data_IF_177224611841
#
_entry.id   IF_177224611841
#
_cell.length_a   1.000
_cell.length_b   1.000
_cell.length_c   1.000
_cell.angle_alpha   90.00
_cell.angle_beta   90.00
_cell.angle_gamma   90.00
#
_symmetry.space_group_name_H-M   'P 1'
#
loop_
_entity.id
_entity.type
_entity.pdbx_description
1 polymer ?
#
# COMPACT_ATOMS: atom_id res chain seq x y z
N UNK A 1 36.59 -14.93 -59.70
CA UNK A 1 35.41 -14.21 -60.18
C UNK A 1 33.92 -14.53 -59.04
N UNK A 2 33.84 -13.65 -57.90
CA UNK A 2 33.14 -13.55 -56.84
C UNK A 2 32.02 -12.77 -57.04
N UNK A 3 30.74 -13.69 -57.03
CA UNK A 3 29.54 -12.99 -57.13
C UNK A 3 28.85 -12.45 -55.59
N UNK A 4 28.92 -11.22 -55.89
CA UNK A 4 28.24 -10.77 -54.51
C UNK A 4 26.24 -10.49 -54.90
N UNK A 5 25.68 -11.79 -54.39
CA UNK A 5 24.30 -11.06 -54.06
C UNK A 5 23.51 -10.65 -52.90
N UNK A 6 23.04 -9.04 -53.15
CA UNK A 6 22.58 -8.09 -52.67
C UNK A 6 21.07 -8.86 -52.66
N UNK A 7 20.59 -8.78 -51.50
CA UNK A 7 19.13 -9.02 -50.53
C UNK A 7 18.41 -7.93 -50.40
N UNK A 8 17.87 -7.17 -51.03
CA UNK A 8 16.53 -6.47 -50.47
C UNK A 8 15.82 -6.67 -49.47
N UNK A 9 15.41 -5.66 -48.71
CA UNK A 9 14.70 -6.38 -47.15
C UNK A 9 13.39 -6.32 -47.79
N UNK A 10 12.17 -7.22 -47.08
CA UNK A 10 10.48 -7.11 -47.27
C UNK A 10 10.55 -5.57 -46.47
N UNK A 11 8.94 -5.26 -47.69
CA UNK A 11 8.26 -4.59 -47.22
C UNK A 11 7.62 -5.01 -45.53
N UNK A 12 7.59 -3.82 -44.77
CA UNK A 12 6.28 -4.61 -43.58
C UNK A 12 4.91 -3.88 -43.62
N UNK A 13 3.89 -4.37 -43.63
CA UNK A 13 2.16 -4.47 -43.80
C UNK A 13 2.14 -2.99 -42.80
N UNK A 14 1.26 -1.71 -43.40
CA UNK A 14 1.09 -0.52 -43.01
C UNK A 14 -0.60 -0.90 -41.75
N UNK A 15 -0.33 -1.12 -40.27
CA UNK A 15 -1.43 -1.40 -40.00
C UNK A 15 -2.00 0.03 -39.18
N UNK A 16 -3.41 0.84 -39.95
CA UNK A 16 -3.96 1.97 -39.31
C UNK A 16 -4.79 1.41 -38.15
N UNK A 17 -3.98 2.64 -37.57
CA UNK A 17 -4.69 2.39 -35.73
C UNK A 17 -6.07 3.82 -35.67
N UNK A 18 -7.13 3.10 -35.69
CA UNK A 18 -8.37 4.76 -35.11
C UNK A 18 -8.60 4.74 -33.92
N UNK A 19 -7.88 6.08 -33.57
CA UNK A 19 -8.07 6.85 -32.63
C UNK A 19 -9.93 7.06 -31.85
N UNK A 20 -10.05 6.38 -31.00
CA UNK A 20 -11.31 6.82 -30.28
C UNK A 20 -10.89 8.28 -29.40
N UNK A 21 -11.57 9.25 -29.47
CA UNK A 21 -11.96 10.32 -28.72
C UNK A 21 -13.00 9.93 -27.82
N UNK A 22 -11.95 9.70 -26.17
CA UNK A 22 -13.21 10.48 -25.13
C UNK A 22 -12.81 10.84 -24.21
N UNK A 23 -13.33 12.21 -23.77
CA UNK A 23 -13.33 13.71 -23.06
C UNK A 23 -13.90 13.21 -21.45
N UNK A 24 -13.13 12.66 -20.53
CA UNK A 24 -13.61 11.78 -18.92
C UNK A 24 -12.87 13.09 -18.36
N UNK A 25 -13.30 13.76 -17.16
CA UNK A 25 -12.68 14.42 -16.42
C UNK A 25 -12.24 13.46 -15.73
N UNK A 26 -11.03 13.69 -14.27
CA UNK A 26 -10.82 13.13 -13.64
C UNK A 26 -11.49 13.02 -12.23
N UNK A 27 -12.21 12.02 -12.22
CA UNK A 27 -13.13 11.94 -10.61
C UNK A 27 -11.94 11.56 -9.68
N UNK A 28 -12.16 11.83 -8.72
CA UNK A 28 -11.38 11.39 -7.37
C UNK A 28 -11.77 9.79 -6.74
N UNK A 29 -10.56 9.25 -6.59
CA UNK A 29 -11.65 8.06 -6.38
C UNK A 29 -11.94 7.93 -4.62
N UNK A 30 -13.35 7.57 -4.21
CA UNK A 30 -13.90 7.79 -3.59
C UNK A 30 -13.75 5.90 -2.53
N UNK A 31 -13.38 5.91 -1.57
CA UNK A 31 -12.73 5.01 -1.04
C UNK A 31 -14.24 4.67 -0.21
N UNK A 32 -14.87 3.33 -0.25
CA UNK A 32 -16.01 2.87 0.43
C UNK A 32 -16.96 3.45 1.31
N UNK A 33 -17.83 4.21 1.34
CA UNK A 33 -18.77 4.17 2.22
C UNK A 33 -19.17 3.51 3.32
N UNK A 34 -18.94 3.33 4.83
CA UNK A 34 -18.73 2.26 5.77
C UNK A 34 -20.60 1.88 5.44
N UNK A 35 -20.75 0.71 5.73
CA UNK A 35 -21.94 -0.33 6.27
C UNK A 35 -22.72 0.46 7.43
N UNK A 36 -23.78 0.94 7.34
CA UNK A 36 -24.78 1.92 8.08
C UNK A 36 -25.29 0.18 9.30
N UNK A 37 -25.10 0.53 10.75
CA UNK A 37 -25.49 -0.19 11.44
C UNK A 37 -27.14 -0.89 11.25
N UNK A 38 -27.22 -1.77 11.37
CA UNK A 38 -28.61 -2.05 11.43
C UNK A 38 -29.93 -1.58 12.77
N UNK A 39 -30.54 -1.09 13.15
CA UNK A 39 -31.85 -0.58 13.93
C UNK A 39 -32.40 -1.60 14.43
N UNK A 40 -32.02 -1.12 15.72
CA UNK A 40 -32.40 -2.57 16.88
C UNK A 40 -33.87 -2.31 17.47
N UNK A 41 -34.58 -3.25 17.04
CA UNK A 41 -36.52 -2.72 17.67
C UNK A 41 -36.54 -3.05 18.81
N UNK A 42 -36.89 -1.87 19.41
CA UNK A 42 -37.48 -1.87 20.12
C UNK A 42 -38.62 -2.56 21.53
N UNK A 43 -37.61 -3.31 22.55
CA UNK A 43 -38.71 -4.22 23.61
C UNK A 43 -39.32 -3.42 24.85
N UNK A 44 -40.41 -3.23 25.55
CA UNK A 44 -41.06 -2.14 26.47
C UNK A 44 -40.09 -2.34 27.91
N UNK A 45 -40.43 -1.65 28.50
CA UNK A 45 -39.44 -1.09 29.99
C UNK A 45 -40.09 -1.92 30.99
N UNK A 46 -38.94 -2.56 31.49
CA UNK A 46 -39.35 -2.75 33.55
C UNK A 46 -38.00 -1.65 33.85
N UNK A 47 -38.55 -0.74 34.28
CA UNK A 47 -37.83 0.83 35.27
C UNK A 47 -37.30 -0.03 36.39
N UNK A 48 -35.91 -0.16 36.53
CA UNK A 48 -35.24 0.21 37.92
C UNK A 48 -34.14 1.55 37.95
N UNK A 49 -34.20 2.37 39.01
CA UNK A 49 -33.54 3.59 39.00
C UNK A 49 -32.44 3.27 38.60
N UNK A 50 -31.54 4.04 37.75
CA UNK A 50 -30.64 3.85 37.17
C UNK A 50 -29.66 5.40 38.02
N UNK A 51 -28.86 5.09 38.77
CA UNK A 51 -28.00 6.31 39.39
C UNK A 51 -27.13 6.68 37.92
N UNK A 52 -27.27 7.79 37.68
CA UNK A 52 -26.11 8.64 36.18
C UNK A 52 -24.94 8.59 37.11
N UNK A 53 -24.15 7.59 36.02
CA UNK A 53 -22.41 8.00 36.89
C UNK A 53 -21.96 9.75 36.20
N UNK A 54 -20.71 10.47 36.65
CA UNK A 54 -20.50 11.47 36.72
C UNK A 54 -20.64 11.43 35.22
N UNK A 55 -20.41 12.55 34.33
CA UNK A 55 -20.60 12.87 33.23
C UNK A 55 -18.85 13.29 32.98
N UNK A 56 -18.14 12.39 33.08
CA UNK A 56 -16.63 12.69 32.05
C UNK A 56 -16.95 13.49 31.18
N UNK A 57 -15.96 14.84 31.63
CA UNK A 57 -15.65 15.82 30.48
C UNK A 57 -14.55 15.12 29.66
N UNK A 58 -15.43 15.12 28.09
CA UNK A 58 -15.03 14.54 27.44
C UNK A 58 -13.61 15.54 26.33
N UNK A 59 -12.22 14.98 26.97
CA UNK A 59 -11.86 15.82 26.06
C UNK A 59 -11.44 14.71 24.72
N UNK A 60 -11.80 15.19 23.85
CA UNK A 60 -11.66 14.68 22.46
C UNK A 60 -10.33 14.13 22.44
N UNK A 61 -9.08 13.70 23.35
CA UNK A 61 -8.12 12.89 22.58
C UNK A 61 -7.75 12.47 21.32
N UNK A 62 -7.85 12.74 20.33
CA UNK A 62 -7.53 12.22 19.05
C UNK A 62 -6.78 11.31 19.28
N UNK A 63 -6.92 10.19 19.38
CA UNK A 63 -6.35 8.93 19.42
C UNK A 63 -4.76 8.53 18.99
N UNK A 64 -4.49 9.71 17.78
CA UNK A 64 -2.91 10.04 17.49
C UNK A 64 -2.53 11.30 18.39
N UNK A 65 -2.67 11.43 19.72
CA UNK A 65 -1.24 12.40 20.23
C UNK A 65 -0.02 11.56 20.27
N UNK A 66 0.60 11.46 19.19
CA UNK A 66 1.80 11.13 19.38
C UNK A 66 3.09 11.68 19.58
N UNK A 67 2.59 11.72 21.33
CA UNK A 67 3.46 12.90 21.79
C UNK A 67 4.93 13.45 21.01
N UNK A 68 5.36 14.14 21.64
CA UNK A 68 6.30 15.39 21.21
C UNK A 68 7.79 14.71 20.59
N UNK A 69 8.12 13.28 20.35
CA UNK A 69 9.48 12.91 20.12
C UNK A 69 9.09 11.97 18.99
N UNK A 70 8.69 12.21 18.43
CA UNK A 70 8.65 11.26 16.83
C UNK A 70 9.16 11.88 15.54
N UNK A 71 10.14 11.33 14.84
CA UNK A 71 10.33 12.55 13.40
C UNK A 71 9.13 11.76 12.30
N UNK A 72 7.67 12.96 12.67
CA UNK A 72 6.91 12.33 11.32
C UNK A 72 8.02 11.69 9.68
N UNK A 73 7.96 10.80 9.20
CA UNK A 73 8.37 10.25 7.97
C UNK A 73 7.24 11.32 7.06
N UNK A 74 8.10 11.04 6.35
CA UNK A 74 6.42 12.22 4.81
C UNK A 74 7.21 11.66 4.05
N UNK A 75 6.19 10.35 3.55
CA UNK A 75 6.61 9.76 1.85
C UNK A 75 6.17 11.20 0.75
N UNK A 76 6.79 11.26 0.37
CA UNK A 76 5.97 12.51 -0.93
C UNK A 76 6.31 11.77 -2.13
N UNK A 77 4.98 11.25 -2.62
CA UNK A 77 4.81 10.50 -3.40
C UNK A 77 4.41 11.30 -4.58
N UNK A 78 5.73 11.63 -6.13
CA UNK A 78 5.20 12.50 -6.98
C UNK A 78 4.50 11.38 -7.78
N UNK A 79 3.28 11.39 -8.40
CA UNK A 79 3.25 10.26 -9.22
C UNK A 79 3.41 11.27 -10.58
N UNK A 80 4.12 9.65 -11.28
CA UNK A 80 4.44 10.18 -13.09
C UNK A 80 3.69 9.78 -13.77
N UNK A 81 3.11 10.43 -14.62
CA UNK A 81 2.26 9.98 -15.72
C UNK A 81 3.50 9.64 -16.95
N UNK A 82 3.20 8.30 -17.27
CA UNK A 82 3.62 7.79 -18.63
C UNK A 82 3.74 8.86 -20.15
N UNK A 83 4.19 8.74 -20.99
CA UNK A 83 3.80 8.49 -22.50
C UNK A 83 2.47 8.48 -23.05
N UNK A 84 1.44 7.91 -22.38
CA UNK A 84 0.28 7.23 -22.92
C UNK A 84 -0.70 7.88 -21.54
N UNK A 85 -0.42 8.89 -20.92
CA UNK A 85 -1.36 9.55 -20.08
C UNK A 85 -1.61 8.53 -18.51
N UNK A 86 -1.32 7.58 -18.56
CA UNK A 86 -1.34 6.11 -17.47
C UNK A 86 -0.40 7.16 -16.30
N UNK A 87 -1.10 6.70 -15.55
CA UNK A 87 -0.34 7.27 -14.11
C UNK A 87 0.72 6.04 -13.70
N UNK A 88 1.51 6.08 -14.02
CA UNK A 88 2.77 4.77 -14.13
C UNK A 88 3.53 5.48 -12.62
N UNK A 89 3.92 4.48 -11.39
CA UNK A 89 4.19 4.24 -10.13
C UNK A 89 5.09 5.28 -10.07
N UNK A 90 4.99 6.10 -8.81
CA UNK A 90 6.10 6.54 -7.92
C UNK A 90 7.38 7.11 -7.94
N UNK A 91 7.89 7.86 -8.58
CA UNK A 91 9.35 8.71 -7.98
C UNK A 91 8.71 8.73 -6.46
N UNK A 92 8.92 8.09 -5.58
CA UNK A 92 8.44 8.62 -4.12
C UNK A 92 9.79 8.52 -3.57
N UNK A 93 9.39 9.57 -2.46
CA UNK A 93 10.61 10.04 -1.93
C UNK A 93 9.95 9.85 -0.18
N UNK A 94 10.90 8.78 0.77
CA UNK A 94 9.99 8.78 2.06
C UNK A 94 11.50 9.70 3.13
N UNK A 95 10.73 10.86 2.86
CA UNK A 95 11.50 11.90 3.69
C UNK A 95 11.55 11.87 5.42
N UNK A 96 12.69 12.06 6.26
CA UNK A 96 13.27 12.21 7.90
C UNK A 96 12.83 13.62 7.80
N UNK A 97 12.97 13.81 9.18
CA UNK A 97 12.34 15.41 9.11
C UNK A 97 13.85 15.97 8.85
N UNK A 98 14.76 16.07 8.78
CA UNK A 98 15.92 16.34 8.45
C UNK A 98 15.96 16.88 6.82
N UNK A 99 14.81 16.34 5.90
CA UNK A 99 14.55 16.41 4.86
C UNK A 99 15.30 15.51 3.50
N UNK A 100 16.15 14.39 4.29
CA UNK A 100 17.22 13.64 3.26
C UNK A 100 16.06 12.41 3.27
N UNK A 101 15.83 11.85 2.18
CA UNK A 101 15.20 10.70 1.66
C UNK A 101 15.66 9.73 2.41
N UNK A 102 14.82 8.87 3.17
CA UNK A 102 15.17 7.68 3.73
C UNK A 102 14.55 6.50 2.47
N UNK A 103 14.29 6.40 1.98
CA UNK A 103 13.96 5.23 0.50
C UNK A 103 13.62 6.49 -0.58
N UNK A 104 14.19 5.80 -1.69
CA UNK A 104 13.89 6.00 -3.09
C UNK A 104 13.44 4.94 -3.79
N UNK A 105 11.75 5.36 -3.87
CA UNK A 105 10.87 4.57 -4.98
C UNK A 105 11.15 4.96 -6.35
N UNK A 106 11.78 4.26 -7.40
CA UNK A 106 11.78 4.45 -8.43
C UNK A 106 11.26 3.08 -8.92
N UNK A 107 10.32 3.27 -10.91
CA UNK A 107 10.17 2.96 -11.43
C UNK A 107 10.38 2.26 -12.81
N UNK A 108 10.74 1.95 -13.00
CA UNK A 108 11.16 1.24 -14.65
C UNK A 108 10.18 2.05 -15.64
N UNK A 109 11.01 2.69 -16.88
CA UNK A 109 10.05 3.12 -18.20
C UNK A 109 9.14 2.56 -18.43
N UNK A 110 9.20 1.27 -18.28
CA UNK A 110 7.83 0.86 -18.93
C UNK A 110 7.22 -0.04 -17.80
N UNK A 111 7.24 0.42 -17.01
CA UNK A 111 6.37 0.59 -15.76
C UNK A 111 6.42 -1.34 -15.24
N UNK A 112 7.53 -2.06 -15.45
CA UNK A 112 7.44 -3.36 -15.41
C UNK A 112 7.82 -3.71 -14.06
N UNK A 113 8.75 -2.86 -13.58
CA UNK A 113 9.56 -3.04 -12.12
C UNK A 113 9.73 -1.48 -11.54
N UNK A 114 9.08 -1.90 -10.45
CA UNK A 114 9.53 -1.06 -8.90
C UNK A 114 11.04 -1.21 -7.94
N UNK A 115 11.67 -0.72 -7.89
CA UNK A 115 13.19 -0.77 -6.68
C UNK A 115 12.64 0.00 -5.69
N UNK A 116 12.85 -0.33 -4.15
CA UNK A 116 12.56 0.41 -3.09
C UNK A 116 14.27 0.52 -2.69
N UNK A 117 14.72 1.48 -2.78
CA UNK A 117 16.19 1.66 -2.42
C UNK A 117 16.13 2.18 -0.87
N UNK A 118 16.80 2.18 0.00
CA UNK A 118 17.20 2.75 0.85
C UNK A 118 18.03 4.66 0.90
N UNK A 119 18.06 4.86 1.63
CA UNK A 119 19.01 6.24 1.46
C UNK A 119 20.54 6.42 1.49
N UNK A 120 21.03 5.37 0.97
CA UNK A 120 22.31 4.47 0.89
C UNK A 120 22.53 3.54 -0.66
N UNK A 121 21.34 3.61 -1.07
CA UNK A 121 20.92 3.20 -2.24
C UNK A 121 21.07 1.61 -2.30
N UNK A 122 21.17 0.96 -0.77
CA UNK A 122 20.84 -0.56 -0.89
C UNK A 122 19.22 -0.72 -1.75
N UNK A 123 19.28 -1.81 -2.17
CA UNK A 123 18.22 -2.62 -2.39
C UNK A 123 17.39 -3.25 -1.38
N UNK A 124 16.08 -2.12 -1.10
CA UNK A 124 15.14 -3.38 0.28
C UNK A 124 14.03 -4.29 -0.28
N UNK A 125 13.29 -3.54 -1.49
CA UNK A 125 12.37 -4.90 -2.04
C UNK A 125 12.47 -4.33 -3.70
N UNK A 126 12.34 -5.33 -4.43
CA UNK A 126 12.08 -4.96 -5.77
C UNK A 126 10.12 -5.72 -6.04
N UNK A 127 9.58 -5.09 -6.86
CA UNK A 127 8.08 -5.54 -7.27
C UNK A 127 8.03 -5.47 -8.68
N UNK A 128 7.76 -7.32 -9.33
CA UNK A 128 7.64 -7.10 -10.91
C UNK A 128 6.18 -6.99 -10.80
N UNK A 129 5.23 -6.26 -12.13
CA UNK A 129 4.20 -5.97 -11.63
C UNK A 129 3.69 -6.70 -12.89
N UNK A 130 4.60 -6.65 -13.68
CA UNK A 130 4.05 -8.25 -15.16
C UNK A 130 3.77 -9.61 -14.33
N UNK A 131 2.58 -9.94 -14.91
CA UNK A 131 2.25 -11.08 -14.74
C UNK A 131 3.20 -12.26 -15.77
N UNK A 132 4.19 -12.70 -15.43
CA UNK A 132 5.28 -13.79 -16.08
C UNK A 132 4.51 -14.75 -16.80
N UNK A 133 3.81 -14.56 -17.85
CA UNK A 133 3.48 -15.25 -18.70
C UNK A 133 4.72 -14.98 -19.60
N UNK A 134 5.76 -15.90 -18.82
CA UNK A 134 6.82 -16.23 -19.54
C UNK A 134 6.24 -17.43 -20.36
N UNK A 135 6.28 -17.83 -22.04
CA UNK A 135 5.76 -18.87 -22.76
C UNK A 135 6.77 -20.13 -21.96
N UNK A 136 5.74 -20.44 -21.09
CA UNK A 136 5.85 -22.13 -20.84
C UNK A 136 5.23 -21.96 -19.39
N UNK A 137 5.36 -21.27 -18.54
CA UNK A 137 4.67 -21.59 -16.97
C UNK A 137 2.99 -22.04 -17.47
N UNK A 138 3.13 -22.82 -17.26
CA UNK A 138 1.70 -23.82 -17.17
C UNK A 138 0.59 -22.59 -17.12
N UNK A 139 -0.42 -22.64 -17.23
CA UNK A 139 -2.48 -22.42 -17.86
C UNK A 139 -2.73 -22.66 -16.14
N UNK A 140 -2.07 -21.96 -14.95
CA UNK A 140 -2.61 -22.68 -13.40
C UNK A 140 -2.25 -21.94 -12.43
N UNK A 141 -1.23 -20.95 -12.81
CA UNK A 141 -0.13 -20.62 -11.57
C UNK A 141 -0.86 -19.09 -11.54
N UNK A 142 -1.74 -18.54 -10.67
CA UNK A 142 -2.49 -17.37 -10.68
C UNK A 142 -1.60 -16.32 -11.06
N UNK A 143 -1.72 -15.73 -12.50
CA UNK A 143 -1.28 -14.37 -12.48
C UNK A 143 -1.52 -13.28 -11.21
N UNK A 144 -0.12 -12.32 -11.57
CA UNK A 144 -0.21 -11.14 -10.45
C UNK A 144 1.23 -10.70 -10.03
N UNK A 145 1.08 -9.61 -9.70
CA UNK A 145 2.87 -8.96 -9.37
C UNK A 145 3.44 -9.65 -8.21
N UNK A 146 5.43 -10.05 -8.53
CA UNK A 146 6.05 -10.56 -7.44
C UNK A 146 6.66 -9.32 -6.53
N UNK A 147 6.54 -9.77 -5.35
CA UNK A 147 7.33 -9.31 -4.27
C UNK A 147 8.63 -9.76 -4.51
N UNK A 148 10.16 -9.34 -4.39
CA UNK A 148 11.08 -9.39 -3.54
C UNK A 148 11.79 -8.82 -2.57
N UNK A 149 11.68 -9.24 -1.55
CA UNK A 149 12.14 -8.22 -0.16
C UNK A 149 13.68 -8.95 0.48
N UNK A 150 14.97 -8.17 0.01
CA UNK A 150 16.15 -8.39 0.06
C UNK A 150 16.47 -9.13 1.69
N UNK A 151 15.80 -8.24 2.35
CA UNK A 151 16.57 -8.57 3.80
C UNK A 151 15.71 -10.01 4.22
N UNK A 152 15.08 -10.32 3.76
CA UNK A 152 14.47 -11.66 3.97
C UNK A 152 14.77 -12.92 2.71
N UNK A 153 15.47 -12.33 2.11
CA UNK A 153 15.74 -13.23 0.07
C UNK A 153 14.79 -14.11 -0.24
N UNK A 154 13.60 -13.67 -0.20
CA UNK A 154 12.46 -14.36 -0.66
C UNK A 154 11.84 -13.33 -1.43
N UNK A 155 10.99 -14.28 -2.47
CA UNK A 155 10.42 -14.32 -3.65
C UNK A 155 8.95 -14.84 -3.22
N UNK A 156 8.31 -14.09 -2.94
CA UNK A 156 6.28 -14.40 -3.17
C UNK A 156 5.39 -13.41 -4.19
N UNK A 157 3.85 -13.81 -4.07
CA UNK A 157 3.12 -13.37 -4.81
C UNK A 157 2.29 -12.14 -3.79
N UNK A 158 2.44 -10.66 -4.38
CA UNK A 158 2.41 -9.47 -3.61
C UNK A 158 0.68 -9.65 -3.07
N UNK A 159 0.10 -10.45 -3.33
CA UNK A 159 -1.52 -11.16 -3.17
C UNK A 159 -1.04 -12.23 -1.89
N UNK A 160 -0.07 -12.96 -1.59
CA UNK A 160 0.30 -13.88 -0.82
C UNK A 160 0.86 -13.34 0.62
N UNK A 161 1.51 -12.43 0.38
CA UNK A 161 2.32 -11.06 1.11
C UNK A 161 1.48 -10.10 2.08
N UNK A 162 0.43 -9.51 1.17
CA UNK A 162 -0.35 -8.55 1.34
C UNK A 162 -2.12 -8.84 1.37
N UNK A 163 -2.19 -10.14 1.62
CA UNK A 163 -3.26 -10.71 1.75
C UNK A 163 -4.51 -9.86 2.00
N UNK A 164 -5.74 -10.32 0.88
CA UNK A 164 -6.81 -9.86 1.33
C UNK A 164 -7.92 -10.19 2.09
N UNK A 165 -8.62 -9.81 3.44
CA UNK A 165 -9.36 -10.98 3.51
C UNK A 165 -10.87 -11.04 3.22
N UNK A 166 -11.31 -12.17 3.82
CA UNK A 166 -12.30 -12.88 2.71
C UNK A 166 -13.52 -12.23 3.05
N UNK A 167 -13.70 -10.94 3.81
CA UNK A 167 -15.02 -10.36 3.85
C UNK A 167 -14.31 -8.46 3.00
N UNK A 168 -13.45 -8.58 2.78
CA UNK A 168 -12.89 -7.44 1.71
C UNK A 168 -12.44 -6.26 2.53
N UNK A 169 -12.50 -6.30 4.07
CA UNK A 169 -12.34 -5.03 4.59
C UNK A 169 -11.28 -4.35 5.08
N UNK A 170 -10.44 -5.65 5.05
CA UNK A 170 -8.59 -5.35 5.58
C UNK A 170 -7.46 -5.90 4.30
N UNK A 171 -6.80 -5.33 4.61
CA UNK A 171 -5.62 -6.27 4.34
C UNK A 171 -4.52 -6.68 4.67
N UNK A 172 -4.10 -7.73 5.17
CA UNK A 172 -3.11 -8.75 6.29
C UNK A 172 -1.85 -9.01 5.91
N UNK A 173 -0.96 -8.79 6.34
CA UNK A 173 0.92 -9.01 6.01
C UNK A 173 1.19 -9.91 7.38
N UNK A 174 2.12 -10.23 6.96
CA UNK A 174 3.05 -10.78 7.71
C UNK A 174 4.50 -10.12 8.22
N UNK A 175 4.86 -10.01 9.43
CA UNK A 175 6.32 -8.90 9.07
C UNK A 175 7.05 -9.71 11.04
N UNK A 176 8.20 -9.83 10.62
CA UNK A 176 8.82 -10.69 11.92
C UNK A 176 8.02 -11.65 12.39
N UNK A 177 7.01 -12.68 11.90
CA UNK A 177 6.43 -13.61 12.50
C UNK A 177 4.99 -13.29 12.96
N UNK A 178 4.84 -11.64 13.12
CA UNK A 178 3.30 -11.18 13.93
C UNK A 178 2.52 -10.45 12.25
N UNK A 179 1.14 -10.82 13.08
CA UNK A 179 0.81 -10.24 11.70
C UNK A 179 0.23 -8.98 12.01
N UNK A 180 -0.37 -8.03 11.11
CA UNK A 180 -0.99 -6.71 10.82
C UNK A 180 -1.90 -6.72 10.19
N UNK A 181 -2.83 -5.75 10.30
CA UNK A 181 -3.88 -5.65 9.37
C UNK A 181 -4.08 -3.98 8.98
N UNK A 182 -3.97 -4.02 7.55
CA UNK A 182 -4.38 -2.86 6.94
C UNK A 182 -5.84 -2.63 7.11
N UNK A 183 -6.26 -1.58 7.06
CA UNK A 183 -7.77 -1.22 7.65
C UNK A 183 -8.21 0.20 6.84
N UNK A 184 -8.82 0.33 6.14
CA UNK A 184 -9.59 1.78 5.43
C UNK A 184 -10.36 2.52 7.02
N UNK A 185 -9.67 3.90 7.35
CA UNK A 185 -10.17 4.07 8.28
C UNK A 185 -10.70 5.90 8.05
N UNK A 186 -11.62 6.25 7.94
CA UNK A 186 -12.31 7.51 7.16
C UNK A 186 -11.15 7.68 5.98
N UNK A 187 -10.15 9.25 5.70
CA UNK A 187 -9.53 9.30 4.56
C UNK A 187 -8.25 8.76 5.02
N UNK A 188 -7.95 7.86 5.22
CA UNK A 188 -6.67 7.17 5.86
C UNK A 188 -6.20 5.46 5.81
N UNK A 189 -5.50 4.99 5.47
CA UNK A 189 -5.78 3.58 5.51
C UNK A 189 -4.66 3.54 7.08
N UNK A 190 -5.07 2.39 8.19
CA UNK A 190 -4.23 2.42 9.07
C UNK A 190 -3.74 1.29 8.78
N UNK A 191 -2.87 0.86 10.22
CA UNK A 191 -1.85 -0.25 10.36
C UNK A 191 -2.25 -0.86 11.76
N UNK A 192 -3.24 -2.04 11.97
CA UNK A 192 -3.26 -2.50 13.52
C UNK A 192 -2.58 -3.92 13.39
N UNK A 193 -2.11 -4.06 14.91
CA UNK A 193 -1.31 -5.58 15.39
C UNK A 193 -3.06 -6.48 14.74
N UNK A 194 -2.83 -7.87 14.37
CA UNK A 194 -3.61 -8.61 14.53
C UNK A 194 -3.51 -9.61 15.48
N UNK A 195 -2.04 -9.93 16.06
CA UNK A 195 -1.80 -10.12 16.64
C UNK A 195 -2.91 -10.85 18.35
N UNK A 196 -3.70 -11.90 18.37
CA UNK A 196 -3.85 -12.12 19.65
C UNK A 196 -2.90 -13.10 20.34
N UNK A 197 -1.92 -12.92 19.88
CA UNK A 197 -0.82 -13.86 21.12
C UNK A 197 -1.30 -14.38 22.76
N UNK A 198 -1.39 -15.33 22.40
CA UNK A 198 -1.26 -15.85 24.35
C UNK A 198 -0.06 -15.25 24.77
N UNK A 199 1.11 -14.58 24.95
CA UNK A 199 1.74 -13.89 26.13
C UNK A 199 1.21 -12.44 25.87
N UNK A 200 0.65 -12.63 26.75
CA UNK A 200 0.37 -11.35 27.65
C UNK A 200 1.22 -9.98 27.75
N UNK A 201 2.52 -10.12 27.94
CA UNK A 201 3.30 -9.82 28.20
C UNK A 201 3.78 -8.69 27.06
N UNK A 202 3.63 -9.07 26.03
CA UNK A 202 4.09 -8.35 24.22
C UNK A 202 2.13 -8.10 23.59
N UNK A 203 1.26 -8.78 23.92
CA UNK A 203 -0.32 -8.27 23.77
C UNK A 203 -0.34 -6.48 23.35
N UNK A 204 -0.14 -6.11 22.16
CA UNK A 204 -0.92 -4.70 21.96
C UNK A 204 -2.21 -4.48 21.58
N UNK A 205 -2.49 -3.62 22.75
CA UNK A 205 -4.33 -2.92 22.65
C UNK A 205 -4.65 -3.36 20.85
N UNK A 206 -5.53 -4.17 20.65
CA UNK A 206 -5.92 -4.56 18.75
C UNK A 206 -6.52 -3.04 18.14
N UNK A 207 -6.61 -1.86 19.01
CA UNK A 207 -6.56 -0.72 18.61
C UNK A 207 -6.05 0.39 18.51
N UNK A 208 -4.17 -0.39 18.39
CA UNK A 208 -3.15 0.65 18.81
C UNK A 208 -2.70 0.87 16.93
N UNK A 209 -3.22 2.27 17.12
CA UNK A 209 -2.65 2.32 15.47
C UNK A 209 -0.86 2.70 15.07
N UNK A 210 -0.41 1.43 14.51
CA UNK A 210 1.10 1.44 14.42
C UNK A 210 1.72 2.23 13.28
N UNK A 211 0.44 2.09 11.85
CA UNK A 211 0.98 3.07 10.60
C UNK A 211 -0.03 3.89 10.27
N UNK A 212 0.21 4.72 9.52
CA UNK A 212 -1.29 5.31 9.02
C UNK A 212 -0.67 5.91 7.44
N UNK A 213 -1.23 5.78 6.46
CA UNK A 213 -1.04 6.38 4.71
C UNK A 213 -2.61 7.15 4.86
N UNK A 214 -2.26 8.50 4.91
CA UNK A 214 -3.00 9.07 4.53
C UNK A 214 -2.87 10.32 3.11
N UNK A 215 -3.45 10.84 2.46
CA UNK A 215 -3.84 12.60 1.86
C UNK A 215 -3.95 13.26 2.29
N UNK A 216 -2.21 14.09 2.23
CA UNK A 216 -2.40 15.80 2.79
C UNK A 216 -1.93 16.77 1.61
N UNK A 217 -2.16 17.38 1.79
CA UNK A 217 -1.96 18.85 0.58
C UNK A 217 -1.10 18.74 -0.39
N UNK A 218 0.04 17.80 -0.05
CA UNK A 218 1.39 17.70 -0.78
C UNK A 218 1.49 16.55 -1.46
N UNK A 219 0.53 15.46 -1.25
CA UNK A 219 0.97 14.28 -1.53
C UNK A 219 0.30 13.13 -0.74
N UNK A 220 1.20 12.04 -0.53
CA UNK A 220 0.64 11.00 0.46
C UNK A 220 1.11 11.55 1.53
N UNK A 221 1.07 11.32 2.44
CA UNK A 221 1.86 10.44 3.87
C UNK A 221 1.93 9.74 5.02
N UNK A 222 3.20 9.31 5.10
CA UNK A 222 3.00 7.71 5.85
C UNK A 222 3.61 7.90 7.05
N UNK A 223 2.69 7.93 8.26
CA UNK A 223 3.32 8.31 9.66
C UNK A 223 3.29 6.83 10.11
N UNK A 224 4.59 6.84 10.78
CA UNK A 224 4.87 5.41 11.76
C UNK A 224 4.66 6.04 13.34
N UNK A 225 4.22 5.03 13.95
CA UNK A 225 4.24 5.05 15.81
C UNK A 225 5.93 5.16 16.22
N UNK A 226 6.49 5.34 17.64
CA UNK A 226 7.68 5.09 17.92
C UNK A 226 7.63 3.62 17.87
N UNK A 227 6.38 2.67 18.54
CA UNK A 227 6.08 1.17 18.66
C UNK A 227 6.30 0.93 17.33
N UNK A 228 5.86 1.02 16.07
CA UNK A 228 6.34 0.44 15.03
C UNK A 228 7.60 0.67 14.34
N UNK A 229 8.53 1.79 14.94
CA UNK A 229 10.07 1.78 14.40
C UNK A 229 10.70 0.54 15.46
N UNK A 230 10.07 0.44 16.79
CA UNK A 230 10.70 -0.47 17.48
C UNK A 230 10.58 -1.72 17.21
N UNK A 231 9.00 -2.17 16.63
CA UNK A 231 9.23 -3.32 15.53
C UNK A 231 9.54 -3.20 14.72
N UNK A 232 10.31 -2.54 13.97
CA UNK A 232 11.33 -2.90 12.91
C UNK A 232 10.32 -2.95 11.23
N UNK A 233 9.15 -2.63 11.75
CA UNK A 233 8.43 -2.41 10.67
C UNK A 233 8.27 -1.25 9.37
N UNK A 234 9.47 -0.59 9.27
CA UNK A 234 9.69 0.70 8.61
C UNK A 234 9.51 0.27 7.46
N UNK A 235 10.55 -0.79 6.66
CA UNK A 235 10.40 -1.57 5.23
C UNK A 235 9.36 -2.15 5.22
N UNK A 236 8.60 -2.56 5.62
CA UNK A 236 7.02 -3.22 5.56
C UNK A 236 5.91 -2.35 5.32
N UNK A 237 6.18 -1.28 5.91
CA UNK A 237 5.45 -0.35 6.08
C UNK A 237 5.55 0.43 4.79
N UNK A 238 6.43 0.81 4.63
CA UNK A 238 7.14 1.54 3.26
C UNK A 238 6.66 0.48 1.86
N UNK A 239 6.83 -1.14 1.43
CA UNK A 239 6.56 -1.75 0.91
C UNK A 239 5.16 -1.54 0.57
N UNK A 240 3.87 -1.80 1.52
CA UNK A 240 2.69 -1.77 1.76
C UNK A 240 2.04 -0.74 1.31
N UNK A 241 2.66 0.36 1.60
CA UNK A 241 2.65 2.09 0.86
C UNK A 241 2.60 2.22 -0.54
N UNK A 242 3.66 1.58 -1.16
CA UNK A 242 4.10 1.23 -2.39
C UNK A 242 2.71 0.34 -3.38
N UNK A 243 2.50 -0.67 -2.58
CA UNK A 243 1.48 -1.63 -3.11
C UNK A 243 -0.33 -1.00 -2.97
N UNK A 244 -0.08 -0.56 -2.04
CA UNK A 244 -1.64 -0.06 -1.60
C UNK A 244 -1.32 1.73 -2.29
N UNK A 245 -0.71 2.04 -2.62
CA UNK A 245 -1.00 3.51 -3.84
C UNK A 245 -0.80 3.29 -5.41
N UNK A 246 -0.14 2.36 -5.42
CA UNK A 246 0.40 1.90 -6.79
C UNK A 246 -1.05 2.52 -7.61
N UNK A 247 -2.01 1.95 -7.14
CA UNK A 247 -3.16 1.47 -8.05
C UNK A 247 -3.44 0.92 -9.32
N UNK A 248 -2.56 -0.16 -9.09
CA UNK A 248 -2.36 -1.32 -9.51
C UNK A 248 -2.93 -3.03 -9.20
N UNK A 249 -3.39 -3.52 -9.68
CA UNK A 249 -3.88 -5.06 -8.88
C UNK A 249 -2.63 -5.80 -8.55
N UNK A 250 -3.22 -5.96 -6.85
CA UNK A 250 -1.99 -6.28 -6.49
C UNK A 250 -2.43 -7.95 -6.02
N UNK A 251 -3.50 -8.30 -6.46
CA UNK A 251 -4.19 -9.89 -6.43
C UNK A 251 -4.23 -10.76 -7.64
#
# INVERSE_FOLDING_TARGET
MSAIYSLAPPSAPYYGYKTPSSSASPQAPTWGTSPTSPSSSSHPANSIPYIAPPSSFGMDISPLDFGLSLEPVTLTVSARRDANGKQSILSASLLRADGRARFNITTDELGITTSIEDGGNANVAMIHWEDSRVPGNRAGAAAGPTLYVDELGWTMRTADWLYLSSNRTCRTMIAHNRQYSWRPNGTSIELFPLDNSLNAAFALPSQTVLARISQGPTGTMVQLSPRALQLQLLNYVAISAVLLMSGRNID
#
